data_IF_121637168089
#
_entry.id   IF_121637168089
#
_cell.length_a   1.000
_cell.length_b   1.000
_cell.length_c   1.000
_cell.angle_alpha   90.00
_cell.angle_beta   90.00
_cell.angle_gamma   90.00
#
_symmetry.space_group_name_H-M   'P 1'
#
loop_
_entity.id
_entity.type
_entity.pdbx_description
1 polymer ?
#
# COMPACT_ATOMS: atom_id res chain seq x y z
N UNK A 1 -46.92 47.28 21.37
CA UNK A 1 -48.26 46.98 20.87
C UNK A 1 -47.95 46.12 19.41
N UNK A 2 -47.93 45.23 19.85
CA UNK A 2 -47.81 44.09 18.24
C UNK A 2 -49.28 44.07 17.75
N UNK A 3 -49.22 43.50 16.46
CA UNK A 3 -49.90 43.07 15.42
C UNK A 3 -49.39 43.00 14.32
N UNK A 4 -48.53 41.38 13.87
CA UNK A 4 -49.07 40.41 13.31
C UNK A 4 -49.44 41.08 11.80
N UNK A 5 -49.07 40.92 10.43
CA UNK A 5 -49.32 40.62 9.25
C UNK A 5 -48.69 39.54 8.54
N UNK A 6 -49.19 38.25 8.68
CA UNK A 6 -49.78 37.27 8.22
C UNK A 6 -48.99 37.42 6.67
N UNK A 7 -48.25 35.88 6.41
CA UNK A 7 -47.59 35.20 5.00
C UNK A 7 -48.71 35.35 3.99
N UNK A 8 -48.30 35.46 2.80
CA UNK A 8 -48.79 34.97 1.35
C UNK A 8 -47.53 34.28 0.74
N UNK A 9 -47.87 32.94 0.59
CA UNK A 9 -47.18 32.08 -0.42
C UNK A 9 -47.50 32.43 -2.02
N UNK A 10 -46.60 32.36 -2.94
CA UNK A 10 -46.48 31.25 -4.06
C UNK A 10 -45.60 31.79 -5.11
N UNK A 11 -44.85 30.35 -5.38
CA UNK A 11 -44.23 29.88 -6.49
C UNK A 11 -43.56 30.91 -7.16
N UNK A 12 -41.94 30.55 -7.38
CA UNK A 12 -41.13 30.98 -8.11
C UNK A 12 -39.96 29.97 -8.39
N UNK A 13 -40.04 28.56 -9.27
CA UNK A 13 -38.93 28.28 -10.22
C UNK A 13 -37.70 27.98 -9.73
N UNK A 14 -38.04 26.48 -9.06
CA UNK A 14 -36.89 25.43 -9.30
C UNK A 14 -35.70 25.55 -10.27
N UNK A 15 -34.72 26.62 -10.12
CA UNK A 15 -33.77 26.27 -10.95
C UNK A 15 -32.32 25.42 -10.54
N UNK A 16 -32.39 24.26 -10.51
CA UNK A 16 -31.65 23.26 -10.18
C UNK A 16 -30.36 23.45 -11.44
N UNK A 17 -29.46 24.41 -11.35
CA UNK A 17 -28.12 24.60 -12.08
C UNK A 17 -27.96 23.65 -11.06
N UNK A 18 -27.78 22.57 -11.84
CA UNK A 18 -26.92 20.97 -12.27
C UNK A 18 -25.64 21.73 -12.70
N UNK A 19 -24.45 22.45 -12.50
CA UNK A 19 -23.29 22.36 -13.13
C UNK A 19 -22.85 21.44 -12.70
N UNK A 20 -23.24 19.99 -13.54
CA UNK A 20 -22.68 18.42 -13.49
C UNK A 20 -22.14 18.98 -14.63
N UNK A 21 -20.92 18.96 -15.03
CA UNK A 21 -19.67 18.25 -15.97
C UNK A 21 -18.59 17.80 -15.61
N UNK A 22 -18.55 17.03 -14.61
CA UNK A 22 -17.17 16.62 -14.16
C UNK A 22 -17.13 15.07 -13.77
N UNK A 23 -18.26 14.65 -14.33
CA UNK A 23 -18.80 13.05 -13.97
C UNK A 23 -17.70 12.15 -15.01
N UNK A 24 -16.64 12.77 -14.88
CA UNK A 24 -15.23 11.89 -15.57
C UNK A 24 -13.92 12.87 -14.49
N UNK A 25 -14.13 12.89 -13.83
CA UNK A 25 -12.62 12.89 -13.16
C UNK A 25 -11.78 11.77 -12.83
N UNK A 26 -11.48 11.02 -13.65
CA UNK A 26 -10.81 10.38 -13.88
C UNK A 26 -9.27 10.65 -12.94
N UNK A 27 -9.54 9.61 -12.21
CA UNK A 27 -8.27 9.89 -10.83
C UNK A 27 -6.98 9.82 -11.62
N UNK A 28 -6.24 11.54 -12.06
CA UNK A 28 -5.07 11.12 -12.77
C UNK A 28 -3.86 10.99 -11.52
N UNK A 29 -4.31 10.58 -10.31
CA UNK A 29 -3.01 10.23 -9.32
C UNK A 29 -2.60 8.89 -10.03
N UNK A 30 -0.88 9.26 -9.87
CA UNK A 30 -0.09 7.92 -10.30
C UNK A 30 -0.22 7.36 -9.81
N UNK A 31 -0.34 5.64 -10.05
CA UNK A 31 -0.23 4.89 -9.31
C UNK A 31 0.56 4.81 -7.93
N UNK A 32 1.95 4.88 -8.16
CA UNK A 32 2.47 5.06 -7.03
C UNK A 32 2.44 6.21 -6.04
N UNK A 33 1.93 7.32 -6.26
CA UNK A 33 1.11 8.02 -5.52
C UNK A 33 0.05 7.40 -4.71
N UNK A 34 -1.10 7.06 -5.20
CA UNK A 34 -1.96 6.18 -4.77
C UNK A 34 -1.88 4.79 -3.77
N UNK A 35 0.05 4.30 -4.16
CA UNK A 35 -0.24 3.13 -3.71
C UNK A 35 1.40 3.24 -2.13
N UNK A 36 1.45 4.83 -2.19
CA UNK A 36 2.11 5.14 -1.11
C UNK A 36 3.59 5.28 -1.71
N UNK A 37 3.64 4.53 -2.78
CA UNK A 37 5.36 4.24 -3.05
C UNK A 37 6.17 5.31 -3.00
N UNK A 38 5.49 6.63 -3.97
CA UNK A 38 6.10 7.69 -4.19
C UNK A 38 7.46 8.10 -3.05
N UNK A 39 7.15 8.16 -1.95
CA UNK A 39 7.19 8.68 -0.25
C UNK A 39 8.41 8.22 -0.23
N UNK A 40 8.80 6.51 -0.41
CA UNK A 40 9.95 6.01 0.06
C UNK A 40 11.54 6.14 -0.19
N UNK A 41 12.09 6.75 0.67
CA UNK A 41 13.71 6.79 1.07
C UNK A 41 14.40 5.25 0.74
N UNK A 42 14.38 4.98 -0.58
CA UNK A 42 14.74 3.48 -0.80
C UNK A 42 15.72 3.38 -1.40
N UNK A 43 16.62 2.89 -1.39
CA UNK A 43 18.21 2.37 -2.03
C UNK A 43 17.70 0.60 -2.42
N UNK A 44 17.94 0.68 -3.45
CA UNK A 44 17.81 -0.64 -4.30
C UNK A 44 19.00 -1.35 -4.39
N UNK A 45 19.72 -2.46 -4.06
CA UNK A 45 20.77 -3.41 -4.21
C UNK A 45 20.04 -4.62 -4.90
N UNK A 46 21.40 -5.46 -5.57
CA UNK A 46 21.32 -6.90 -6.42
C UNK A 46 20.75 -6.67 -7.97
N UNK A 47 19.73 -7.89 -7.96
CA UNK A 47 19.12 -8.00 -9.36
C UNK A 47 17.65 -8.24 -9.21
N UNK A 48 16.97 -7.55 -8.61
CA UNK A 48 15.33 -7.26 -8.54
C UNK A 48 14.27 -6.94 -10.07
N UNK A 49 13.41 -8.15 -9.95
CA UNK A 49 12.77 -7.99 -10.91
C UNK A 49 11.64 -6.80 -11.26
N UNK A 50 11.30 -6.37 -12.17
CA UNK A 50 10.07 -5.16 -11.84
C UNK A 50 9.07 -5.44 -11.06
N UNK A 51 8.50 -6.92 -11.16
CA UNK A 51 7.60 -7.39 -10.05
C UNK A 51 7.89 -7.60 -8.42
N UNK A 52 9.27 -7.96 -8.16
CA UNK A 52 9.84 -8.46 -7.14
C UNK A 52 9.88 -6.73 -5.72
N UNK A 53 10.67 -5.75 -6.82
CA UNK A 53 10.79 -4.85 -6.59
C UNK A 53 9.52 -3.57 -5.94
N UNK A 54 8.29 -4.02 -7.37
CA UNK A 54 7.36 -3.19 -6.64
C UNK A 54 6.76 -3.97 -5.63
N UNK A 55 6.39 -5.58 -5.07
CA UNK A 55 5.55 -6.03 -3.96
C UNK A 55 6.74 -5.76 -2.91
N UNK A 56 8.03 -5.44 -2.74
CA UNK A 56 8.96 -4.68 -2.05
C UNK A 56 8.09 -3.28 -1.55
N UNK A 57 8.30 -2.53 -2.28
CA UNK A 57 7.85 -0.94 -2.75
C UNK A 57 7.11 -0.84 -1.85
N UNK A 58 5.54 -1.70 -1.91
CA UNK A 58 4.13 -2.08 -1.11
C UNK A 58 4.06 -2.17 -0.06
N UNK A 59 5.24 -3.33 0.52
CA UNK A 59 4.90 -3.77 1.63
C UNK A 59 5.43 -2.49 2.90
N UNK A 60 6.54 -1.75 2.27
CA UNK A 60 7.47 -0.60 2.94
C UNK A 60 6.21 0.40 3.12
N UNK A 61 5.30 0.45 1.79
CA UNK A 61 4.62 2.17 2.09
C UNK A 61 3.31 1.58 3.17
N UNK A 62 2.98 0.19 2.89
CA UNK A 62 2.17 -0.03 4.35
C UNK A 62 2.38 -0.54 5.57
N UNK A 63 3.73 -0.46 5.33
CA UNK A 63 4.50 -0.77 7.12
C UNK A 63 4.59 1.16 7.77
N UNK A 64 5.12 2.06 6.59
CA UNK A 64 5.41 3.45 6.73
C UNK A 64 4.01 4.23 7.14
N UNK A 65 2.90 3.73 6.31
CA UNK A 65 1.35 3.88 6.83
C UNK A 65 1.03 3.38 8.05
N UNK A 66 1.53 2.60 8.46
CA UNK A 66 0.88 1.23 9.41
C UNK A 66 -0.42 0.50 9.05
N UNK A 67 -0.61 0.34 7.82
CA UNK A 67 -1.58 0.24 7.01
C UNK A 67 -1.52 -2.06 7.65
N UNK A 68 -2.06 -2.66 8.22
CA UNK A 68 -2.35 -4.22 8.79
C UNK A 68 -2.73 -4.44 7.35
N UNK A 69 -4.23 -3.64 7.30
CA UNK A 69 -5.63 -4.42 6.23
C UNK A 69 -4.67 -4.55 4.97
N UNK A 70 -4.20 -3.36 4.33
CA UNK A 70 -3.15 -3.43 2.88
C UNK A 70 -2.35 -4.11 3.49
N UNK A 71 -1.52 -4.32 3.88
CA UNK A 71 -0.29 -5.46 4.31
C UNK A 71 -1.04 -7.06 4.03
N UNK A 72 -2.07 -7.22 5.15
CA UNK A 72 -2.38 -8.81 4.44
C UNK A 72 -3.11 -8.94 3.24
N UNK A 73 -3.78 -7.93 2.53
CA UNK A 73 -3.73 -7.89 1.22
C UNK A 73 -2.92 -8.74 0.59
N UNK A 74 -1.38 -8.40 0.87
CA UNK A 74 -0.73 -9.33 -0.19
C UNK A 74 0.41 -9.74 0.61
N UNK A 75 -0.61 -10.33 1.48
CA UNK A 75 -0.08 -11.62 1.84
C UNK A 75 -0.31 -12.88 1.04
N UNK A 76 0.46 -13.77 0.83
CA UNK A 76 -0.63 -15.36 -0.61
C UNK A 76 -1.55 -15.92 0.65
N UNK A 77 -2.16 -16.95 -0.52
CA UNK A 77 -3.54 -17.38 0.98
C UNK A 77 -2.70 -18.40 1.87
N UNK A 78 -1.42 -18.82 1.73
CA UNK A 78 -0.59 -19.52 3.32
C UNK A 78 0.02 -18.56 3.51
N UNK A 79 0.79 -17.68 2.94
CA UNK A 79 1.66 -17.01 3.51
C UNK A 79 1.36 -15.75 4.82
N UNK A 80 0.21 -15.35 5.38
CA UNK A 80 0.09 -15.16 6.34
C UNK A 80 -1.27 -14.20 7.00
N UNK A 81 -2.00 -14.61 8.20
CA UNK A 81 -2.70 -14.07 8.57
C UNK A 81 -2.96 -12.09 8.86
N UNK A 82 -4.33 -11.84 8.88
CA UNK A 82 -4.56 -10.55 9.75
C UNK A 82 -3.87 -10.08 10.79
N UNK A 83 -3.71 -11.21 11.56
CA UNK A 83 -2.53 -10.92 12.85
C UNK A 83 -1.36 -10.76 12.46
N UNK A 84 -0.88 -11.38 11.66
CA UNK A 84 1.12 -11.57 11.57
C UNK A 84 1.18 -10.24 10.68
N UNK A 85 0.10 -9.18 9.93
CA UNK A 85 0.79 -8.21 8.88
C UNK A 85 -0.14 -7.05 10.78
N UNK A 86 -0.71 -6.91 11.69
CA UNK A 86 -0.47 -6.22 12.76
C UNK A 86 1.04 -6.68 13.42
N UNK A 87 1.46 -7.40 13.48
CA UNK A 87 3.28 -7.65 14.23
C UNK A 87 3.86 -6.84 13.45
N UNK A 88 3.92 -7.60 11.87
CA UNK A 88 4.53 -6.78 11.56
C UNK A 88 4.47 -5.02 11.28
N UNK A 89 3.24 -4.88 10.87
CA UNK A 89 3.33 -3.04 11.76
C UNK A 89 3.76 -2.41 12.77
N UNK A 90 2.97 -3.33 13.85
CA UNK A 90 3.77 -3.09 15.46
C UNK A 90 5.76 -3.15 16.02
N UNK A 91 6.02 -4.17 14.58
CA UNK A 91 7.32 -4.21 14.86
C UNK A 91 8.14 -3.59 14.09
N UNK A 92 7.60 -3.05 12.71
CA UNK A 92 8.43 -2.66 11.60
C UNK A 92 7.92 -0.77 11.54
N UNK A 93 6.90 -0.71 11.29
CA UNK A 93 6.19 0.69 11.53
C UNK A 93 7.06 1.99 11.75
N UNK A 94 7.41 1.72 12.80
CA UNK A 94 8.46 2.74 13.28
C UNK A 94 9.85 3.03 12.42
N UNK A 95 10.41 2.12 12.18
CA UNK A 95 11.56 1.68 11.63
C UNK A 95 11.33 2.03 9.72
N UNK A 96 10.15 1.66 9.52
CA UNK A 96 9.83 2.23 7.62
C UNK A 96 9.86 3.75 7.63
N UNK A 97 9.63 4.40 8.88
CA UNK A 97 9.78 6.13 8.65
C UNK A 97 11.15 6.33 8.37
N UNK A 98 12.24 5.35 8.31
CA UNK A 98 13.56 5.81 7.81
C UNK A 98 14.06 5.51 6.92
N UNK A 99 14.82 5.29 6.11
CA UNK A 99 15.86 5.08 4.37
C UNK A 99 16.03 3.94 4.77
N UNK A 100 15.71 3.08 3.60
CA UNK A 100 15.96 1.89 4.13
C UNK A 100 16.88 1.19 2.61
N UNK A 101 18.00 0.49 3.03
CA UNK A 101 18.52 -0.43 1.84
C UNK A 101 17.82 -1.71 1.73
N UNK A 102 17.23 -2.31 0.37
CA UNK A 102 16.82 -3.70 0.07
C UNK A 102 17.45 -4.17 -1.04
N UNK A 103 18.24 -5.27 -0.19
CA UNK A 103 19.19 -5.96 -0.68
C UNK A 103 18.41 -7.50 -1.35
N UNK A 104 18.10 -7.39 -3.02
CA UNK A 104 17.63 -8.64 -3.58
C UNK A 104 18.84 -9.67 -4.22
N UNK A 105 18.64 -10.45 -3.36
CA UNK A 105 19.07 -11.99 -3.20
C UNK A 105 19.20 -12.73 -4.94
N UNK A 106 20.15 -13.61 -5.32
CA UNK A 106 19.30 -14.26 -6.25
C UNK A 106 18.71 -15.71 -6.14
N UNK A 107 17.58 -15.90 -6.43
CA UNK A 107 17.01 -16.88 -6.30
C UNK A 107 15.89 -17.26 -8.10
N UNK A 108 15.70 -18.05 -8.57
CA UNK A 108 15.00 -18.15 -9.88
C UNK A 108 13.87 -18.25 -9.45
N UNK A 109 13.27 -18.88 -8.23
CA UNK A 109 11.83 -19.40 -7.88
C UNK A 109 11.00 -18.72 -6.58
N UNK A 110 12.21 -18.12 -6.02
CA UNK A 110 11.43 -17.52 -4.43
C UNK A 110 12.60 -16.35 -4.29
N UNK A 111 12.32 -15.06 -4.69
CA UNK A 111 12.85 -13.99 -3.83
C UNK A 111 13.34 -13.65 -2.97
N UNK A 112 14.18 -13.34 -1.88
CA UNK A 112 14.45 -13.27 -0.65
C UNK A 112 15.19 -11.88 -0.90
N UNK A 113 14.53 -10.97 0.28
CA UNK A 113 14.70 -9.28 -0.05
C UNK A 113 15.08 -8.85 1.39
N UNK A 114 16.49 -8.74 1.41
CA UNK A 114 16.84 -7.81 3.11
C UNK A 114 16.53 -6.94 3.22
N UNK A 115 15.72 -6.20 4.12
CA UNK A 115 15.91 -4.78 4.13
C UNK A 115 16.24 -4.19 5.45
N UNK A 116 17.09 -3.27 5.08
CA UNK A 116 17.73 -2.82 6.21
C UNK A 116 17.31 -1.06 6.17
N UNK A 117 16.54 -0.77 8.08
CA UNK A 117 16.49 0.89 8.15
C UNK A 117 17.34 0.92 8.64
N UNK A 118 17.48 2.85 8.22
CA UNK A 118 18.59 3.08 9.48
C UNK A 118 18.55 3.35 10.23
N UNK A 119 19.56 2.73 10.96
CA UNK A 119 19.69 2.74 12.57
C UNK A 119 18.95 1.39 13.45
N UNK A 120 18.18 0.61 12.68
CA UNK A 120 18.00 -0.53 13.17
C UNK A 120 18.94 -1.72 12.83
N UNK A 121 18.82 -3.09 14.15
CA UNK A 121 20.10 -3.71 14.43
C UNK A 121 19.86 -4.96 13.67
N UNK A 122 18.41 -5.10 13.31
CA UNK A 122 17.80 -6.50 12.63
C UNK A 122 17.36 -5.91 11.30
N UNK A 123 17.46 -6.37 10.44
CA UNK A 123 16.72 -6.60 8.84
C UNK A 123 15.67 -6.97 9.19
N UNK A 124 14.44 -6.33 7.91
CA UNK A 124 12.99 -7.40 7.75
C UNK A 124 13.26 -8.29 6.58
N UNK A 125 13.01 -9.06 6.30
CA UNK A 125 13.59 -10.28 5.34
C UNK A 125 11.98 -10.25 4.99
N UNK A 126 12.09 -10.08 3.56
CA UNK A 126 11.22 -10.11 2.55
C UNK A 126 10.84 -11.94 1.93
N UNK A 127 10.20 -12.72 2.15
CA UNK A 127 10.02 -13.82 1.20
C UNK A 127 9.12 -13.96 0.17
N UNK A 128 9.28 -13.71 -0.90
CA UNK A 128 8.42 -13.21 -1.99
C UNK A 128 8.30 -14.68 -3.33
N UNK A 129 6.89 -15.30 -3.43
CA UNK A 129 6.53 -16.10 -3.84
C UNK A 129 5.65 -15.62 -5.05
N UNK A 130 6.02 -16.07 -6.56
CA UNK A 130 4.87 -16.08 -7.45
C UNK A 130 3.49 -16.08 -7.03
N UNK A 131 2.57 -15.29 -7.74
CA UNK A 131 1.58 -15.46 -7.58
C UNK A 131 0.68 -16.38 -8.65
N UNK A 132 0.37 -17.60 -7.92
CA UNK A 132 -0.56 -18.71 -9.33
C UNK A 132 0.48 -19.45 -9.65
N UNK A 133 0.53 -20.76 -9.45
CA UNK A 133 0.83 -21.72 -9.41
C UNK A 133 1.30 -22.07 -11.29
N UNK A 134 0.76 -21.75 -12.27
CA UNK A 134 0.15 -21.69 -13.69
C UNK A 134 1.08 -20.96 -14.48
N UNK A 135 1.97 -19.62 -13.82
CA UNK A 135 2.80 -19.10 -14.44
C UNK A 135 3.58 -18.68 -13.51
N UNK A 136 4.68 -19.01 -13.29
CA UNK A 136 5.96 -19.29 -12.53
C UNK A 136 7.04 -17.84 -13.29
N UNK A 137 6.43 -17.50 -14.07
CA UNK A 137 7.32 -16.87 -14.84
C UNK A 137 6.46 -15.17 -14.64
N UNK A 138 5.43 -14.88 -14.09
CA UNK A 138 4.50 -14.23 -13.82
C UNK A 138 5.18 -12.99 -12.83
N UNK A 139 5.49 -11.73 -13.08
CA UNK A 139 5.98 -10.64 -12.61
C UNK A 139 4.69 -10.03 -11.27
N UNK A 140 4.05 -10.98 -10.63
CA UNK A 140 3.14 -10.90 -9.75
C UNK A 140 3.71 -11.89 -8.61
N UNK A 141 4.05 -10.77 -7.62
CA UNK A 141 4.52 -12.20 -6.30
C UNK A 141 3.41 -11.77 -4.75
N UNK A 142 3.45 -12.58 -4.09
CA UNK A 142 3.21 -12.34 -2.88
C UNK A 142 4.01 -12.45 -1.94
N UNK A 143 3.62 -11.49 -0.57
CA UNK A 143 4.78 -11.70 0.28
C UNK A 143 4.30 -12.97 1.54
N UNK A 144 5.21 -13.37 2.07
CA UNK A 144 4.67 -14.32 3.02
C UNK A 144 5.19 -13.47 4.64
N UNK A 145 4.09 -13.43 5.14
CA UNK A 145 3.95 -12.66 6.17
C UNK A 145 4.41 -13.85 7.95
N UNK A 146 5.39 -14.18 7.98
CA UNK A 146 5.98 -15.13 8.67
C UNK A 146 7.34 -14.13 10.09
N UNK A 147 6.84 -14.60 11.02
CA UNK A 147 7.61 -14.33 12.43
C UNK A 147 9.07 -15.35 11.95
N UNK A 148 10.08 -14.25 11.66
CA UNK A 148 11.42 -14.78 12.11
C UNK A 148 11.85 -15.64 13.18
N UNK A 149 11.45 -16.63 13.71
CA UNK A 149 11.67 -17.37 15.09
C UNK A 149 12.94 -17.95 14.75
#
# INVERSE_FOLDING_TARGET
MRRTHTAASLAGALVLLLGGCDALATDKTPERVRDGTAGLDLTVTGRPTPGTLAVTEHVLARLKARDADGLADRAGQDGGTESDAERWVARWGAAAQRPATADFGQGEKTASVEVRFAGEPSPLILLLTPEGRSDPYGDRFDVALHDDR
#
